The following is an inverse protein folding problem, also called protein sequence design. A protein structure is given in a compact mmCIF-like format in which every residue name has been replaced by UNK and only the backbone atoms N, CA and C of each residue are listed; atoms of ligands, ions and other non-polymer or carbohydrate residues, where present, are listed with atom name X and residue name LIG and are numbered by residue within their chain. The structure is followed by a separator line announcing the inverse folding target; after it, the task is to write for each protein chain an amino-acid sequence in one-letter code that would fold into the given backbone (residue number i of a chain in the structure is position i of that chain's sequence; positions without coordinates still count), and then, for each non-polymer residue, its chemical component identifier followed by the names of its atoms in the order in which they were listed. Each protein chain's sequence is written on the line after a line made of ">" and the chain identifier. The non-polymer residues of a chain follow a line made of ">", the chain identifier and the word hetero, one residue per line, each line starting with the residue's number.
data_IF_713101107667
#
_entry.id   IF_713101107667
#
_cell.length_a   1.000
_cell.length_b   1.000
_cell.length_c   1.000
_cell.angle_alpha   90.00
_cell.angle_beta   90.00
_cell.angle_gamma   90.00
#
_symmetry.space_group_name_H-M   'P 1'
#
loop_
_entity.id
_entity.type
_entity.pdbx_description
1 polymer ?
#
# COMPACT_ATOMS: atom_id res chain seq x y z
N UNK A 1 -46.47 66.71 10.76
CA UNK A 1 -45.79 66.75 9.71
C UNK A 1 -44.50 66.74 9.31
N UNK A 2 -44.13 66.03 9.64
CA UNK A 2 -42.18 66.50 9.73
C UNK A 2 -41.85 66.14 8.03
N UNK A 3 -41.86 66.39 6.84
CA UNK A 3 -40.65 66.16 6.28
C UNK A 3 -39.45 65.88 6.47
N UNK A 4 -38.51 64.55 6.38
CA UNK A 4 -36.84 64.55 6.39
C UNK A 4 -36.74 64.45 5.02
N UNK A 5 -36.09 64.87 4.57
CA UNK A 5 -34.93 65.31 3.02
C UNK A 5 -33.83 63.89 3.05
N UNK A 6 -33.81 63.30 1.75
CA UNK A 6 -32.82 62.30 1.94
C UNK A 6 -31.56 62.64 1.93
N UNK A 7 -30.54 62.06 2.36
CA UNK A 7 -28.78 62.48 2.28
C UNK A 7 -28.32 61.73 0.95
N UNK A 8 -27.25 62.66 0.21
CA UNK A 8 -26.44 62.45 -0.70
C UNK A 8 -25.85 61.20 -0.18
N UNK A 9 -25.63 60.05 -1.26
CA UNK A 9 -24.56 59.55 -1.46
C UNK A 9 -23.14 59.83 -2.05
N UNK A 10 -22.02 59.89 -1.27
CA UNK A 10 -20.73 59.98 -1.74
C UNK A 10 -20.31 59.08 -2.73
N UNK A 11 -19.77 59.23 -3.77
CA UNK A 11 -19.35 58.45 -4.83
C UNK A 11 -17.52 58.48 -4.40
N UNK A 12 -17.17 57.13 -3.85
CA UNK A 12 -15.78 56.81 -3.60
C UNK A 12 -15.32 55.80 -4.99
N UNK A 13 -14.51 56.74 -5.60
CA UNK A 13 -13.56 56.32 -6.60
C UNK A 13 -12.74 55.32 -6.14
N UNK A 14 -12.38 54.19 -6.58
CA UNK A 14 -11.01 53.22 -6.03
C UNK A 14 -10.59 53.10 -7.08
N UNK A 15 -9.88 53.67 -7.72
CA UNK A 15 -8.65 53.29 -8.64
C UNK A 15 -7.94 51.95 -7.95
N UNK A 16 -7.88 51.19 -9.07
CA UNK A 16 -7.19 50.13 -8.83
C UNK A 16 -6.13 49.63 -9.80
N UNK A 17 -4.66 50.28 -8.62
CA UNK A 17 -3.32 49.57 -9.55
C UNK A 17 -3.10 48.44 -9.55
N UNK A 18 -2.93 48.00 -11.23
CA UNK A 18 -2.49 46.50 -11.35
C UNK A 18 -1.11 46.54 -11.05
N UNK A 19 -0.39 45.66 -10.40
CA UNK A 19 0.88 45.56 -10.08
C UNK A 19 1.98 44.84 -11.59
N UNK A 20 2.56 45.81 -12.52
CA UNK A 20 3.18 45.30 -13.50
C UNK A 20 3.91 44.09 -13.40
N UNK A 21 3.82 43.00 -14.61
CA UNK A 21 4.55 42.04 -13.99
C UNK A 21 6.42 42.54 -14.21
N UNK A 22 7.65 41.55 -13.76
CA UNK A 22 8.98 42.35 -13.63
C UNK A 22 8.92 41.14 -14.78
N UNK A 23 9.99 41.44 -16.11
CA UNK A 23 10.39 41.03 -16.95
C UNK A 23 11.69 40.00 -16.79
N UNK A 24 11.24 38.80 -17.48
CA UNK A 24 12.67 37.87 -17.37
C UNK A 24 13.68 38.03 -18.16
N UNK A 25 14.73 38.35 -16.77
CA UNK A 25 16.14 38.50 -17.10
C UNK A 25 17.42 37.52 -16.02
N UNK A 26 18.17 36.51 -16.63
CA UNK A 26 18.62 35.85 -16.55
C UNK A 26 18.26 35.29 -14.94
N UNK A 27 18.05 33.52 -15.06
CA UNK A 27 18.65 32.66 -14.67
C UNK A 27 19.07 31.20 -15.23
N UNK A 28 20.02 31.19 -16.31
CA UNK A 28 20.34 29.91 -16.42
C UNK A 28 22.01 29.62 -15.98
N UNK A 29 21.55 28.52 -14.62
CA UNK A 29 23.18 27.43 -14.58
C UNK A 29 22.30 26.71 -13.26
N UNK A 30 22.60 25.19 -13.91
CA UNK A 30 22.80 24.16 -13.20
C UNK A 30 22.09 23.44 -12.53
N UNK A 31 21.07 23.21 -12.39
CA UNK A 31 20.63 21.91 -11.70
C UNK A 31 21.35 20.37 -12.81
N UNK A 32 22.23 19.97 -12.70
CA UNK A 32 22.21 18.62 -13.20
C UNK A 32 21.78 17.92 -12.01
N UNK A 33 21.06 16.78 -12.24
CA UNK A 33 20.96 15.30 -10.88
C UNK A 33 22.30 14.78 -11.00
N UNK A 34 22.48 14.81 -9.38
CA UNK A 34 23.55 14.10 -8.99
C UNK A 34 24.37 12.56 -9.64
N UNK A 35 25.49 12.24 -9.88
CA UNK A 35 26.18 11.17 -10.81
C UNK A 35 24.72 9.73 -9.72
N UNK A 36 24.63 9.18 -10.45
CA UNK A 36 24.42 7.79 -9.97
C UNK A 36 25.65 6.90 -9.15
N UNK A 37 25.24 6.39 -7.95
CA UNK A 37 26.71 5.93 -7.20
C UNK A 37 26.64 4.74 -7.68
N UNK A 38 28.00 4.51 -7.81
CA UNK A 38 29.06 3.47 -8.41
C UNK A 38 28.63 2.06 -7.59
N UNK A 39 28.42 1.14 -8.60
CA UNK A 39 27.93 -0.21 -7.82
C UNK A 39 28.94 -1.03 -6.58
N UNK A 40 28.23 -1.13 -5.49
CA UNK A 40 29.21 -1.84 -4.58
C UNK A 40 29.42 -3.38 -5.02
N UNK A 41 30.30 -3.72 -5.33
CA UNK A 41 30.75 -5.35 -5.38
C UNK A 41 30.82 -5.74 -3.98
N UNK A 42 29.79 -6.29 -3.67
CA UNK A 42 29.94 -7.34 -2.48
C UNK A 42 30.77 -8.61 -2.34
N UNK A 43 31.67 -8.94 -1.72
CA UNK A 43 32.52 -10.20 -1.53
C UNK A 43 31.27 -11.00 -0.94
N UNK A 44 31.21 -12.43 -1.77
CA UNK A 44 30.69 -13.20 -0.88
C UNK A 44 31.33 -13.73 0.54
N UNK A 45 31.46 -13.50 1.65
CA UNK A 45 31.32 -14.42 2.87
C UNK A 45 30.39 -15.17 2.91
N UNK A 46 30.92 -16.71 3.32
CA UNK A 46 29.52 -17.49 3.88
C UNK A 46 28.89 -16.96 5.12
N UNK A 47 28.35 -16.99 5.86
CA UNK A 47 27.53 -16.78 7.22
C UNK A 47 26.90 -17.63 7.67
N UNK A 48 27.92 -18.72 8.67
CA UNK A 48 27.93 -19.40 9.46
C UNK A 48 28.48 -18.90 10.41
N UNK A 49 27.64 -19.37 11.60
CA UNK A 49 27.82 -19.20 12.72
C UNK A 49 27.73 -17.46 13.53
N UNK A 50 26.29 -17.21 14.13
CA UNK A 50 25.96 -16.21 15.26
C UNK A 50 24.19 -16.05 15.53
N UNK A 51 23.99 -17.48 15.82
CA UNK A 51 22.49 -17.49 16.35
C UNK A 51 22.66 -18.18 17.50
N UNK A 52 21.88 -17.38 18.69
CA UNK A 52 21.84 -17.65 20.20
C UNK A 52 20.64 -18.94 20.25
N UNK A 53 20.73 -19.72 20.73
CA UNK A 53 20.06 -20.77 20.70
C UNK A 53 18.63 -20.14 21.48
N UNK A 54 17.65 -21.00 20.67
CA UNK A 54 16.04 -20.36 21.39
C UNK A 54 15.73 -21.54 22.73
N UNK A 55 14.85 -20.85 23.41
CA UNK A 55 14.61 -21.89 24.69
C UNK A 55 13.54 -22.86 23.70
N UNK A 56 14.09 -24.38 24.37
CA UNK A 56 13.09 -25.39 23.69
C UNK A 56 11.94 -25.21 24.68
N UNK A 57 10.68 -25.34 24.55
CA UNK A 57 9.88 -26.17 24.74
C UNK A 57 8.51 -25.66 23.67
N UNK A 58 8.26 -26.28 23.29
CA UNK A 58 7.08 -27.19 22.59
C UNK A 58 6.28 -28.44 22.20
N UNK A 59 5.45 -28.69 22.80
CA UNK A 59 4.99 -30.43 22.85
C UNK A 59 4.52 -30.64 21.28
N UNK A 60 4.96 -32.03 21.07
CA UNK A 60 4.90 -32.93 20.19
C UNK A 60 3.38 -32.88 19.59
N UNK A 61 2.82 -32.39 18.32
CA UNK A 61 2.04 -32.84 17.35
C UNK A 61 1.92 -31.39 16.19
N UNK A 62 2.93 -31.50 15.75
CA UNK A 62 2.73 -30.34 13.86
C UNK A 62 3.46 -31.57 13.30
N UNK A 63 2.70 -32.12 12.23
CA UNK A 63 3.74 -32.52 11.07
C UNK A 63 3.82 -30.80 10.26
N UNK A 64 5.37 -31.47 10.10
CA UNK A 64 5.80 -30.71 9.28
C UNK A 64 5.59 -30.76 7.74
N UNK A 65 5.11 -29.52 7.50
CA UNK A 65 4.50 -29.24 6.24
C UNK A 65 6.17 -29.09 5.50
N UNK A 66 6.35 -30.65 4.82
CA UNK A 66 8.00 -30.21 3.57
C UNK A 66 7.75 -29.28 2.76
N UNK A 67 8.14 -28.46 2.88
CA UNK A 67 7.96 -27.65 1.51
C UNK A 67 8.44 -28.31 0.13
N UNK A 68 7.43 -28.64 -0.60
CA UNK A 68 7.23 -28.71 -2.03
C UNK A 68 7.76 -27.21 -3.15
N UNK A 69 8.04 -27.52 -3.77
CA UNK A 69 8.19 -26.67 -4.59
C UNK A 69 7.06 -26.19 -5.15
N UNK A 70 6.40 -25.12 -4.97
CA UNK A 70 5.35 -24.50 -5.75
C UNK A 70 5.11 -24.82 -7.42
N UNK A 71 4.50 -25.60 -8.29
CA UNK A 71 4.06 -25.57 -9.39
C UNK A 71 3.94 -24.08 -9.80
N UNK A 72 4.70 -23.22 -10.10
CA UNK A 72 4.73 -22.03 -10.52
C UNK A 72 3.47 -21.53 -11.91
N UNK A 73 2.33 -21.04 -11.53
CA UNK A 73 1.53 -20.74 -12.85
C UNK A 73 2.83 -19.54 -13.76
N UNK A 74 2.45 -19.48 -15.13
CA UNK A 74 3.52 -18.45 -15.37
C UNK A 74 3.14 -17.54 -15.65
N UNK A 75 2.16 -16.57 -15.19
CA UNK A 75 1.79 -15.26 -14.78
C UNK A 75 1.89 -14.99 -13.30
N UNK A 76 2.60 -16.01 -12.81
CA UNK A 76 2.77 -15.00 -11.11
C UNK A 76 4.44 -14.83 -11.38
N UNK A 77 5.08 -15.53 -12.47
CA UNK A 77 6.29 -15.04 -11.84
C UNK A 77 6.64 -14.15 -13.06
N UNK A 78 5.91 -13.36 -14.12
CA UNK A 78 6.10 -12.19 -14.72
C UNK A 78 5.57 -10.96 -13.85
N UNK A 79 4.73 -11.38 -12.89
CA UNK A 79 4.21 -10.02 -12.23
C UNK A 79 5.29 -10.16 -10.88
N UNK A 80 5.96 -11.17 -10.54
CA UNK A 80 7.18 -11.15 -9.54
C UNK A 80 8.52 -10.15 -10.48
N UNK A 81 8.47 -10.65 -11.58
CA UNK A 81 9.45 -9.42 -12.38
C UNK A 81 9.16 -7.86 -12.14
N UNK A 82 8.18 -8.18 -12.59
CA UNK A 82 7.41 -6.21 -12.81
C UNK A 82 7.30 -5.83 -11.36
N UNK A 83 7.01 -6.26 -10.02
CA UNK A 83 6.55 -5.59 -8.99
C UNK A 83 7.92 -5.35 -8.73
N UNK A 84 9.67 -6.50 -8.96
CA UNK A 84 10.96 -6.18 -8.69
C UNK A 84 11.78 -4.85 -9.62
N UNK A 85 11.25 -4.75 -10.38
CA UNK A 85 11.89 -3.60 -11.31
C UNK A 85 11.06 -2.51 -10.80
N UNK A 86 9.83 -2.22 -10.26
CA UNK A 86 9.43 -0.33 -9.66
C UNK A 86 10.00 -0.65 -8.59
N UNK A 87 10.09 -1.76 -7.47
CA UNK A 87 10.49 -1.16 -6.28
C UNK A 87 11.66 -0.31 -5.97
N UNK A 88 12.41 0.29 -6.50
CA UNK A 88 13.47 1.42 -6.51
C UNK A 88 12.22 2.95 -6.43
N UNK A 89 11.80 2.74 -6.92
CA UNK A 89 10.50 4.24 -7.73
C UNK A 89 9.28 4.58 -7.17
N UNK A 90 8.64 3.03 -6.54
CA UNK A 90 7.19 2.57 -6.54
C UNK A 90 6.87 4.02 -5.49
N UNK A 91 7.16 4.17 -4.43
CA UNK A 91 7.00 5.14 -3.26
C UNK A 91 7.29 6.67 -3.65
N UNK A 92 7.99 7.03 -4.53
CA UNK A 92 7.93 8.36 -5.48
C UNK A 92 6.91 9.05 -6.43
N UNK A 93 6.46 7.64 -6.83
CA UNK A 93 5.62 7.36 -8.24
C UNK A 93 4.21 7.70 -7.61
N UNK A 94 4.09 7.12 -6.40
CA UNK A 94 3.04 7.06 -5.64
C UNK A 94 2.63 8.67 -4.80
N UNK A 95 3.79 9.23 -4.20
CA UNK A 95 4.01 10.41 -3.39
C UNK A 95 3.10 11.32 -4.95
N UNK A 96 3.89 11.43 -6.12
CA UNK A 96 3.99 12.50 -6.90
C UNK A 96 2.62 12.45 -8.01
N UNK A 97 2.13 10.97 -7.95
CA UNK A 97 0.19 10.65 -8.51
C UNK A 97 -0.37 11.06 -7.68
N UNK A 98 -0.94 10.72 -6.38
CA UNK A 98 -1.60 10.68 -5.43
C UNK A 98 -1.86 12.03 -4.53
N UNK A 99 -0.62 12.95 -5.09
CA UNK A 99 -0.50 14.37 -4.33
C UNK A 99 -0.31 14.30 -2.79
N UNK A 100 0.77 12.86 -2.35
CA UNK A 100 0.69 12.46 -1.12
C UNK A 100 -0.81 12.05 -0.30
N UNK A 101 -1.59 11.81 -1.07
CA UNK A 101 -2.83 11.16 -0.42
C UNK A 101 -2.61 9.64 -0.01
N UNK A 102 -1.86 8.85 -0.75
CA UNK A 102 -1.81 7.62 -0.61
C UNK A 102 -1.71 7.36 0.85
N UNK A 103 -0.73 8.49 1.37
CA UNK A 103 -0.51 8.08 2.61
C UNK A 103 -1.27 8.39 4.10
N UNK A 104 -2.36 9.59 3.37
CA UNK A 104 -4.10 9.43 4.08
C UNK A 104 -4.14 8.16 3.99
N UNK A 105 -4.81 7.28 2.95
CA UNK A 105 -5.26 6.10 2.83
C UNK A 105 -4.74 4.84 3.42
N UNK A 106 -3.22 5.23 3.85
CA UNK A 106 -2.72 3.86 4.55
C UNK A 106 -2.70 3.82 5.66
N UNK A 107 -3.12 5.11 6.36
CA UNK A 107 -3.47 5.57 7.87
C UNK A 107 -4.80 5.09 7.85
N UNK A 108 -5.63 5.15 6.93
CA UNK A 108 -7.21 4.79 7.26
C UNK A 108 -7.46 3.27 7.11
N UNK A 109 -6.33 2.78 6.20
CA UNK A 109 -6.51 1.60 6.19
C UNK A 109 -6.17 0.64 7.48
N UNK A 110 -5.08 0.85 8.39
CA UNK A 110 -4.20 0.60 9.31
C UNK A 110 -4.91 1.23 10.66
N UNK A 111 -6.12 1.83 10.51
CA UNK A 111 -7.01 2.65 11.45
C UNK A 111 -8.56 1.51 11.55
N UNK A 112 -8.94 1.12 10.36
CA UNK A 112 -9.88 0.53 10.10
C UNK A 112 -9.83 -1.18 9.93
N UNK A 113 -8.25 -1.70 10.33
CA UNK A 113 -8.64 -3.02 11.21
C UNK A 113 -8.55 -3.23 12.18
N UNK A 114 -8.90 -2.27 12.84
CA UNK A 114 -9.33 -2.37 14.06
C UNK A 114 -7.96 -2.34 15.26
N UNK A 115 -6.53 -2.71 15.13
CA UNK A 115 -5.55 -3.11 15.51
C UNK A 115 -5.30 -2.09 16.57
N UNK A 116 -4.52 -3.02 18.13
CA UNK A 116 -4.37 -1.91 19.53
C UNK A 116 -3.22 -2.19 19.56
N UNK A 117 -2.66 -1.56 20.44
CA UNK A 117 -1.63 -1.51 20.96
C UNK A 117 -1.22 -3.06 22.06
N UNK A 118 0.10 -3.74 21.39
CA UNK A 118 0.11 -4.60 21.94
C UNK A 118 -0.37 -6.04 21.04
N UNK A 119 -1.22 -5.90 19.82
CA UNK A 119 -1.60 -6.69 18.85
C UNK A 119 -0.06 -7.40 18.16
N UNK A 120 -0.61 -8.23 17.83
CA UNK A 120 -0.14 -9.08 16.15
C UNK A 120 -0.89 -9.36 15.38
N UNK A 121 0.00 -8.15 14.44
CA UNK A 121 -0.65 -8.18 13.47
C UNK A 121 0.10 -8.29 11.96
N UNK A 122 -0.49 -8.54 10.82
CA UNK A 122 -0.21 -8.78 9.42
C UNK A 122 -0.06 -7.79 8.38
N UNK A 123 0.59 -7.15 7.38
CA UNK A 123 0.79 -6.37 6.44
C UNK A 123 0.99 -7.82 5.05
N UNK A 124 0.16 -8.03 4.62
CA UNK A 124 -0.60 -8.87 3.45
C UNK A 124 -0.13 -8.26 1.87
N UNK A 125 1.16 -9.00 1.06
CA UNK A 125 1.17 -8.28 0.20
C UNK A 125 2.44 -6.90 0.57
N UNK A 126 3.35 -6.72 1.55
CA UNK A 126 3.84 -5.77 2.28
C UNK A 126 4.35 -4.57 1.21
N UNK A 127 5.04 -5.08 0.20
CA UNK A 127 5.86 -4.90 -0.46
C UNK A 127 7.17 -4.20 -0.01
N UNK A 128 7.50 -2.67 0.13
CA UNK A 128 8.35 -1.66 0.88
C UNK A 128 8.06 -1.42 2.29
N UNK A 129 7.13 -2.06 2.47
CA UNK A 129 6.52 -2.07 4.23
C UNK A 129 5.85 -0.66 4.44
N UNK A 130 5.38 0.00 3.99
CA UNK A 130 4.49 1.17 4.36
C UNK A 130 3.60 1.14 5.23
N UNK A 131 3.12 0.32 5.51
CA UNK A 131 1.51 -0.31 5.76
C UNK A 131 2.53 -1.30 7.56
N UNK A 132 3.34 -2.33 6.97
CA UNK A 132 4.11 -2.55 8.01
C UNK A 132 4.68 -1.68 9.23
N UNK A 133 5.42 -0.48 8.52
CA UNK A 133 5.78 0.73 9.69
C UNK A 133 4.76 1.17 10.19
N UNK A 134 3.29 1.57 9.54
CA UNK A 134 2.38 2.27 10.35
C UNK A 134 1.92 1.46 11.73
N UNK A 135 1.51 0.14 10.71
CA UNK A 135 1.23 -1.14 12.18
C UNK A 135 2.06 -0.86 13.82
N UNK A 136 3.45 -0.99 13.10
CA UNK A 136 4.49 -1.17 14.02
C UNK A 136 4.41 0.61 15.12
N UNK A 137 3.96 1.51 14.89
CA UNK A 137 3.63 2.65 15.46
C UNK A 137 2.56 2.61 16.02
N UNK A 138 1.90 1.69 15.53
CA UNK A 138 0.10 1.73 16.00
C UNK A 138 0.04 0.69 17.05
N UNK A 139 1.23 -0.58 17.11
CA UNK A 139 0.79 -1.72 18.02
C UNK A 139 2.03 -1.10 19.16
N UNK A 140 2.62 -0.59 18.52
CA UNK A 140 3.91 -0.06 19.82
C UNK A 140 4.68 -1.24 20.02
N UNK A 141 5.89 -1.39 21.15
CA UNK A 141 7.22 -2.01 21.72
C UNK A 141 6.88 -3.46 22.12
N UNK A 142 5.34 -3.75 22.58
CA UNK A 142 4.79 -4.72 22.56
C UNK A 142 4.37 -5.32 21.68
N UNK A 143 3.92 -5.17 20.85
CA UNK A 143 2.73 -5.87 19.77
C UNK A 143 4.23 -6.18 18.56
N UNK A 144 3.94 -7.25 17.85
CA UNK A 144 4.27 -7.76 16.68
C UNK A 144 3.78 -7.12 14.98
N UNK A 145 4.43 -7.00 14.19
CA UNK A 145 4.35 -6.82 13.08
C UNK A 145 4.91 -7.85 12.35
N UNK A 146 4.27 -8.54 11.12
CA UNK A 146 4.37 -9.54 10.31
C UNK A 146 4.29 -8.63 8.64
N UNK A 147 5.46 -8.73 7.86
CA UNK A 147 5.22 -8.20 6.79
C UNK A 147 5.71 -9.56 5.46
N UNK A 148 4.50 -10.06 4.77
CA UNK A 148 4.58 -10.99 3.91
C UNK A 148 4.57 -10.45 2.20
N UNK A 149 5.67 -10.85 1.49
CA UNK A 149 5.74 -10.45 0.39
C UNK A 149 6.28 -11.69 -0.38
N UNK A 150 5.80 -12.24 -1.84
CA UNK A 150 6.03 -12.79 -2.83
C UNK A 150 7.76 -12.29 -3.60
N UNK A 151 7.91 -10.85 -3.11
CA UNK A 151 8.69 -10.65 -4.06
C UNK A 151 9.78 -10.37 -3.22
N UNK A 152 11.19 -11.22 -2.92
CA UNK A 152 12.47 -10.86 -2.25
C UNK A 152 12.74 -9.57 -2.40
N UNK A 153 12.81 -8.77 -3.23
CA UNK A 153 13.40 -7.66 -3.98
C UNK A 153 12.59 -6.51 -3.20
N UNK A 154 11.22 -6.72 -2.96
CA UNK A 154 10.78 -5.61 -2.27
C UNK A 154 10.72 -5.64 -0.78
N UNK A 155 11.10 -6.84 0.01
CA UNK A 155 11.38 -7.58 1.25
C UNK A 155 12.70 -7.01 1.78
N UNK A 156 13.89 -6.90 0.46
CA UNK A 156 15.14 -6.15 0.95
C UNK A 156 14.72 -4.65 0.99
N UNK A 157 14.30 -3.90 0.12
CA UNK A 157 13.55 -2.51 0.39
C UNK A 157 13.56 -2.33 1.58
N UNK A 158 12.24 -3.18 2.11
CA UNK A 158 11.75 -3.11 3.35
C UNK A 158 12.46 -3.18 4.77
N UNK A 159 13.32 -4.33 4.77
CA UNK A 159 14.57 -4.51 5.54
C UNK A 159 16.13 -3.54 5.18
N UNK A 160 16.25 -2.86 4.39
CA UNK A 160 16.91 -1.79 4.33
C UNK A 160 16.42 -0.59 5.31
N UNK A 161 15.41 -0.33 4.76
CA UNK A 161 14.24 0.91 5.55
C UNK A 161 14.08 0.70 6.27
N UNK A 162 13.96 -0.14 6.77
CA UNK A 162 13.85 -0.65 8.72
C UNK A 162 15.44 -0.50 9.45
N UNK A 163 16.42 -0.73 8.52
CA UNK A 163 17.63 -0.95 9.28
C UNK A 163 17.79 0.63 9.22
N UNK A 164 17.87 1.50 8.79
CA UNK A 164 18.29 2.93 7.96
C UNK A 164 17.49 3.92 9.07
N UNK A 165 16.40 3.53 9.66
CA UNK A 165 15.31 4.00 10.47
C UNK A 165 15.52 4.06 11.88
N UNK A 166 15.73 5.19 12.63
CA UNK A 166 15.96 5.72 14.05
C UNK A 166 15.07 5.43 15.13
N UNK A 167 14.09 4.47 14.64
CA UNK A 167 13.08 4.43 15.64
C UNK A 167 13.16 3.24 15.50
N UNK A 168 12.70 3.47 17.10
CA UNK A 168 13.74 1.47 17.74
C UNK A 168 12.21 1.00 17.90
N UNK A 169 10.98 1.01 17.49
CA UNK A 169 9.73 0.50 17.57
C UNK A 169 9.45 -0.13 16.53
N UNK A 170 10.00 -0.09 14.94
CA UNK A 170 10.53 -0.98 14.29
C UNK A 170 11.53 -1.79 14.20
N UNK A 171 11.93 -2.23 15.43
CA UNK A 171 12.35 -3.78 15.53
C UNK A 171 11.13 -4.83 15.80
N UNK A 172 10.07 -4.12 16.21
CA UNK A 172 8.87 -5.52 16.30
C UNK A 172 8.51 -5.76 14.99
N UNK A 173 9.04 -5.24 13.93
CA UNK A 173 8.60 -5.85 12.23
C UNK A 173 9.37 -7.01 11.92
N UNK A 174 8.71 -7.74 11.65
CA UNK A 174 9.88 -9.25 10.92
C UNK A 174 8.62 -9.49 9.17
N UNK A 175 9.84 -9.22 8.53
CA UNK A 175 9.84 -10.02 7.04
C UNK A 175 10.17 -11.63 6.86
N UNK A 176 8.83 -11.51 5.75
CA UNK A 176 8.57 -13.25 5.68
C UNK A 176 8.52 -12.93 3.95
N UNK A 177 8.87 -13.75 3.12
CA UNK A 177 8.85 -14.42 1.88
C UNK A 177 7.67 -15.64 1.99
N UNK A 178 6.29 -15.35 1.01
CA UNK A 178 5.00 -15.94 1.35
C UNK A 178 4.47 -15.78 0.04
N UNK A 179 3.44 -17.08 -0.21
CA UNK A 179 2.24 -16.65 -0.87
C UNK A 179 1.10 -16.18 -0.12
N UNK A 180 0.39 -15.40 -0.48
CA UNK A 180 -1.18 -14.85 0.37
C UNK A 180 -2.05 -15.58 0.09
N UNK A 181 -2.01 -16.99 -1.08
CA UNK A 181 -2.88 -17.76 -1.26
C UNK A 181 -2.36 -19.51 -0.02
N UNK A 182 -0.97 -19.42 0.71
CA UNK A 182 -0.61 -20.23 1.43
C UNK A 182 -0.24 -20.18 2.47
N UNK A 183 -0.45 -19.06 3.52
CA UNK A 183 0.26 -18.36 5.10
C UNK A 183 1.07 -19.50 5.72
N UNK A 184 2.22 -19.30 6.03
CA UNK A 184 2.96 -20.13 6.98
C UNK A 184 2.83 -19.88 8.32
N UNK A 185 1.42 -19.76 8.66
CA UNK A 185 0.94 -19.34 10.21
C UNK A 185 -0.25 -20.15 10.80
N UNK A 186 -0.49 -20.64 11.75
CA UNK A 186 -1.58 -21.40 12.51
C UNK A 186 -2.74 -20.38 11.95
N UNK A 187 -3.84 -21.35 12.47
CA UNK A 187 -4.92 -20.61 13.00
C UNK A 187 -5.09 -19.86 13.84
N UNK A 188 -6.02 -18.05 13.41
CA UNK A 188 -6.53 -17.60 14.88
C UNK A 188 -4.95 -17.00 15.38
N UNK A 189 -4.15 -16.37 14.39
CA UNK A 189 -2.50 -16.21 14.66
C UNK A 189 -2.96 -14.64 14.92
N UNK A 190 -3.65 -14.07 14.16
CA UNK A 190 -3.13 -12.26 14.38
C UNK A 190 -4.78 -11.43 14.81
N UNK A 191 -4.39 -10.76 15.53
CA UNK A 191 -5.63 -9.44 15.62
C UNK A 191 -5.70 -8.58 14.54
N UNK A 192 -5.20 -8.18 13.55
CA UNK A 192 -5.52 -7.51 12.38
C UNK A 192 -4.68 -7.92 11.59
N UNK A 193 -5.23 -7.77 10.14
CA UNK A 193 -4.91 -7.89 8.70
C UNK A 193 -4.78 -6.99 7.82
N UNK A 194 -4.09 -5.93 7.47
CA UNK A 194 -3.69 -5.12 6.02
C UNK A 194 -3.68 -6.07 4.66
N UNK A 195 -3.89 -5.39 3.96
CA UNK A 195 -3.54 -5.53 2.63
C UNK A 195 -3.56 -4.28 1.51
N UNK A 196 -2.06 -3.84 0.83
CA UNK A 196 -2.48 -2.43 0.29
C UNK A 196 -2.06 -2.42 -1.04
N UNK A 197 -2.97 -2.35 -1.75
CA UNK A 197 -2.71 -2.25 -3.54
C UNK A 197 -2.33 -3.65 -3.86
N UNK A 198 -2.30 -4.72 -2.88
CA UNK A 198 -1.80 -6.18 -3.17
C UNK A 198 -2.82 -7.32 -3.92
N UNK A 199 -3.90 -7.21 -3.20
CA UNK A 199 -4.90 -7.73 -3.66
C UNK A 199 -5.74 -8.05 -5.03
N UNK A 200 -5.86 -7.05 -5.64
CA UNK A 200 -6.08 -6.86 -7.36
C UNK A 200 -4.79 -8.22 -7.77
N UNK A 201 -3.54 -8.11 -7.41
CA UNK A 201 -2.65 -8.91 -7.98
C UNK A 201 -2.59 -10.38 -7.96
N UNK A 202 -3.32 -10.71 -6.38
CA UNK A 202 -3.31 -11.99 -6.46
C UNK A 202 -4.32 -13.34 -7.80
N UNK A 203 -3.78 -14.49 -7.66
CA UNK A 203 -4.12 -14.78 -8.91
C UNK A 203 -5.59 -15.75 -8.59
N UNK A 204 -5.14 -15.86 -7.31
CA UNK A 204 -6.69 -16.62 -6.57
C UNK A 204 -7.05 -15.93 -5.48
N UNK A 205 -8.02 -15.12 -5.63
CA UNK A 205 -8.34 -14.01 -4.34
C UNK A 205 -9.76 -14.81 -3.58
N UNK A 206 -9.91 -15.75 -3.95
CA UNK A 206 -10.90 -16.56 -2.95
C UNK A 206 -10.19 -17.48 -2.10
N UNK A 207 -8.95 -17.92 -2.15
CA UNK A 207 -8.26 -18.75 -1.32
C UNK A 207 -7.38 -17.85 -0.93
N UNK A 208 -6.74 -16.46 -0.81
CA UNK A 208 -6.06 -16.15 -0.73
C UNK A 208 -7.66 -15.45 0.78
N UNK A 209 -8.55 -15.18 0.42
CA UNK A 209 -9.48 -14.47 1.24
C UNK A 209 -9.75 -15.79 2.64
N UNK A 210 -9.73 -16.95 2.14
CA UNK A 210 -9.53 -17.73 3.16
C UNK A 210 -8.42 -18.11 4.04
N UNK A 211 -7.37 -18.22 3.30
CA UNK A 211 -6.42 -17.95 4.22
C UNK A 211 -6.00 -17.02 5.39
N UNK A 212 -6.74 -15.70 5.08
CA UNK A 212 -6.41 -14.60 5.87
C UNK A 212 -7.28 -14.58 6.88
N UNK A 213 -9.28 -15.35 6.59
CA UNK A 213 -9.94 -15.72 7.32
C UNK A 213 -9.12 -16.84 8.47
N UNK A 214 -8.42 -17.20 8.02
CA UNK A 214 -7.60 -18.57 8.60
C UNK A 214 -6.79 -18.26 10.10
N UNK A 215 -5.98 -17.25 9.48
CA UNK A 215 -5.12 -16.92 10.30
C UNK A 215 -5.56 -15.77 11.09
N UNK A 216 -6.62 -15.24 10.65
CA UNK A 216 -7.05 -14.24 12.16
C UNK A 216 -8.12 -14.70 13.28
N UNK A 217 -7.93 -14.00 14.10
CA UNK A 217 -8.44 -14.25 15.25
C UNK A 217 -9.87 -14.04 15.31
N UNK A 218 -11.14 -14.76 15.58
CA UNK A 218 -12.53 -14.75 15.72
C UNK A 218 -12.54 -13.42 16.38
N UNK A 219 -13.67 -12.38 15.51
CA UNK A 219 -14.19 -10.88 16.22
C UNK A 219 -12.69 -9.83 15.50
N UNK A 220 -11.72 -10.36 15.03
CA UNK A 220 -10.95 -9.54 14.62
C UNK A 220 -11.17 -9.27 13.23
N UNK A 221 -10.35 -7.81 12.38
CA UNK A 221 -10.34 -7.60 11.16
C UNK A 221 -9.32 -7.97 9.78
N UNK A 222 -10.10 -7.70 8.80
CA UNK A 222 -9.04 -7.53 7.88
C UNK A 222 -8.98 -6.08 6.82
N UNK A 223 -8.14 -5.09 6.53
CA UNK A 223 -8.56 -3.82 5.74
C UNK A 223 -7.76 -4.13 4.38
N UNK A 224 -8.78 -4.21 3.61
CA UNK A 224 -7.85 -4.31 2.05
C UNK A 224 -8.27 -2.82 1.23
N UNK A 225 -6.83 -2.06 1.35
CA UNK A 225 -7.12 -1.22 0.29
C UNK A 225 -6.58 -1.03 -0.98
N UNK A 226 -7.33 -0.98 -1.64
CA UNK A 226 -6.91 -1.04 -3.41
C UNK A 226 -7.41 -0.22 -4.04
N UNK A 227 -6.95 0.28 -5.54
CA UNK A 227 -8.06 0.71 -6.30
C UNK A 227 -9.71 0.33 -6.13
N UNK A 228 -10.45 1.40 -6.70
CA UNK A 228 -12.13 0.83 -6.57
C UNK A 228 -12.01 0.99 -8.08
N UNK A 229 -12.71 -0.34 -8.84
CA UNK A 229 -13.38 -0.40 -9.70
C UNK A 229 -15.23 0.43 -9.80
N UNK A 230 -14.86 1.70 -9.92
CA UNK A 230 -16.04 2.21 -10.09
C UNK A 230 -16.98 1.71 -10.66
N UNK A 231 -18.38 1.73 -10.65
CA UNK A 231 -19.58 1.40 -11.41
C UNK A 231 -20.42 2.49 -11.89
N UNK A 232 -19.96 4.04 -11.50
CA UNK A 232 -20.24 5.06 -11.95
C UNK A 232 -19.59 5.31 -13.50
N UNK A 233 -20.37 5.83 -14.31
CA UNK A 233 -19.60 5.68 -15.59
C UNK A 233 -18.47 7.19 -15.51
N UNK A 234 -18.79 8.15 -14.71
CA UNK A 234 -18.19 9.56 -14.93
C UNK A 234 -16.64 9.22 -13.75
N UNK A 235 -16.96 8.86 -12.89
CA UNK A 235 -15.61 8.53 -12.08
C UNK A 235 -14.98 7.25 -12.74
N UNK A 236 -15.09 6.55 -13.48
CA UNK A 236 -14.71 5.15 -13.90
C UNK A 236 -13.71 6.58 -15.49
N UNK A 237 -14.25 6.55 -16.04
CA UNK A 237 -13.60 7.75 -16.86
C UNK A 237 -12.50 8.44 -16.79
N UNK A 238 -13.15 9.37 -15.87
CA UNK A 238 -11.94 10.32 -15.10
C UNK A 238 -10.80 9.35 -14.76
N UNK A 239 -11.19 8.44 -13.79
CA UNK A 239 -9.98 7.39 -13.17
C UNK A 239 -8.83 7.22 -14.76
N UNK A 240 -9.58 6.69 -15.76
CA UNK A 240 -9.04 5.98 -16.92
C UNK A 240 -8.47 7.26 -17.82
N UNK A 241 -8.89 8.42 -17.54
CA UNK A 241 -8.61 9.79 -18.62
C UNK A 241 -6.89 10.03 -17.41
N UNK A 242 -7.09 10.25 -16.20
CA UNK A 242 -5.94 10.17 -15.20
C UNK A 242 -4.62 9.19 -15.51
N UNK A 243 -5.53 8.02 -15.46
CA UNK A 243 -4.30 7.03 -15.97
C UNK A 243 -3.50 7.69 -17.08
N UNK A 244 -4.54 7.44 -18.33
CA UNK A 244 -3.40 7.76 -19.93
C UNK A 244 -3.04 9.13 -19.82
N UNK A 245 -3.34 9.96 -19.23
CA UNK A 245 -2.94 11.36 -19.53
C UNK A 245 -1.91 12.08 -18.22
N UNK A 246 -1.70 11.67 -16.99
CA UNK A 246 -0.95 11.76 -16.44
C UNK A 246 0.13 10.79 -15.90
N UNK A 247 -0.50 9.49 -15.78
CA UNK A 247 0.04 8.50 -14.90
C UNK A 247 1.21 8.05 -15.98
N UNK A 248 0.39 7.02 -16.89
CA UNK A 248 1.25 6.75 -18.13
C UNK A 248 2.51 7.97 -18.60
N UNK A 249 2.14 8.66 -18.77
CA UNK A 249 3.56 9.65 -19.20
C UNK A 249 4.27 10.29 -18.46
N UNK A 250 4.11 10.14 -17.47
CA UNK A 250 5.22 10.35 -16.32
C UNK A 250 6.19 9.23 -16.26
N UNK A 251 5.46 7.62 -15.71
CA UNK A 251 5.86 6.41 -15.87
C UNK A 251 6.67 5.98 -16.85
N UNK A 252 6.48 6.18 -18.10
CA UNK A 252 7.08 6.60 -19.13
C UNK A 252 8.29 6.84 -19.48
N UNK A 253 8.41 8.59 -18.83
CA UNK A 253 9.88 8.93 -18.37
C UNK A 253 10.50 8.45 -17.75
N UNK A 254 9.93 7.21 -16.58
CA UNK A 254 11.09 6.73 -16.08
C UNK A 254 11.40 5.10 -16.75
N UNK A 255 10.54 5.30 -17.46
CA UNK A 255 10.99 3.10 -18.21
C UNK A 255 9.88 2.81 -17.90
N UNK A 256 9.31 2.94 -17.48
CA UNK A 256 8.01 2.04 -16.69
C UNK A 256 6.99 2.04 -17.43
N UNK A 257 6.63 2.18 -18.66
CA UNK A 257 5.52 2.12 -19.53
C UNK A 257 4.73 0.57 -19.44
N UNK A 258 4.97 -0.20 -19.69
CA UNK A 258 4.76 -1.44 -19.56
C UNK A 258 3.85 -1.50 -18.12
N UNK A 259 4.58 -0.98 -17.08
CA UNK A 259 4.35 -1.52 -15.62
C UNK A 259 2.87 -0.66 -15.49
N UNK A 260 2.43 0.41 -16.11
CA UNK A 260 1.55 0.71 -16.09
C UNK A 260 0.27 0.72 -16.83
N UNK A 261 0.68 -0.21 -18.08
CA UNK A 261 -0.58 -0.76 -18.70
C UNK A 261 -0.89 -1.81 -18.11
N UNK A 262 0.20 -2.60 -17.13
CA UNK A 262 -0.58 -3.80 -16.40
C UNK A 262 -1.35 -2.67 -15.34
N UNK A 263 -0.97 -1.59 -14.49
CA UNK A 263 -1.80 -1.13 -13.57
C UNK A 263 -3.41 -0.87 -13.91
N UNK A 264 -3.69 -0.09 -15.43
CA UNK A 264 -4.71 -0.12 -16.24
C UNK A 264 -5.39 -0.95 -16.36
N UNK A 265 -4.83 -2.30 -17.03
CA UNK A 265 -5.57 -3.61 -16.95
C UNK A 265 -6.03 -4.21 -15.84
N UNK A 266 -4.54 -4.04 -14.92
CA UNK A 266 -5.45 -4.84 -13.56
C UNK A 266 -6.26 -4.28 -12.63
N UNK A 267 -6.89 -2.80 -12.53
CA UNK A 267 -8.02 -2.20 -11.90
C UNK A 267 -9.71 -2.28 -13.10
N UNK A 268 -9.00 -2.93 -14.42
CA UNK A 268 -10.40 -2.91 -15.30
C UNK A 268 -11.00 -4.14 -15.19
N UNK A 269 -10.11 -5.52 -14.59
CA UNK A 269 -10.29 -6.70 -14.29
C UNK A 269 -10.35 -6.93 -12.56
N UNK A 270 -10.09 -5.98 -11.93
CA UNK A 270 -10.47 -5.90 -10.43
C UNK A 270 -11.97 -6.15 -10.20
N UNK A 271 -12.17 -6.68 -8.75
CA UNK A 271 -13.54 -6.79 -8.85
C UNK A 271 -14.20 -5.16 -7.86
N UNK A 272 -15.42 -4.98 -8.58
CA UNK A 272 -16.09 -4.30 -7.57
C UNK A 272 -16.41 -4.28 -6.24
N UNK A 273 -16.79 -3.15 -5.38
CA UNK A 273 -16.56 -2.92 -4.07
C UNK A 273 -17.75 -4.15 -3.83
N UNK A 274 -18.77 -4.10 -4.22
CA UNK A 274 -19.90 -5.09 -4.00
C UNK A 274 -19.22 -6.65 -4.33
N UNK A 275 -19.07 -6.83 -5.31
CA UNK A 275 -18.33 -8.32 -5.37
C UNK A 275 -17.19 -8.54 -4.76
N UNK A 276 -16.71 -7.48 -3.94
CA UNK A 276 -15.71 -7.85 -3.03
C UNK A 276 -16.21 -8.07 -1.31
N UNK A 277 -17.39 -7.68 -1.56
CA UNK A 277 -17.93 -7.20 0.31
C UNK A 277 -18.75 -8.88 -0.36
N UNK A 278 -19.36 -9.31 -1.45
CA UNK A 278 -19.62 -10.84 -1.72
C UNK A 278 -18.72 -11.98 -1.68
N UNK A 279 -17.33 -11.53 -1.78
CA UNK A 279 -16.36 -12.87 -1.91
C UNK A 279 -16.07 -12.92 -0.60
N UNK A 280 -15.62 -12.13 0.53
CA UNK A 280 -15.38 -12.25 1.62
C UNK A 280 -16.51 -12.75 2.53
N UNK A 281 -17.77 -12.73 2.46
CA UNK A 281 -18.89 -13.54 2.70
C UNK A 281 -19.04 -14.80 2.57
N UNK A 282 -18.46 -14.82 1.16
CA UNK A 282 -18.64 -16.42 0.35
C UNK A 282 -17.28 -17.00 0.95
N UNK A 283 -16.12 -16.61 1.45
CA UNK A 283 -15.09 -16.90 2.19
C UNK A 283 -15.41 -17.55 3.72
N UNK A 284 -16.20 -16.80 4.24
CA UNK A 284 -16.60 -17.21 5.66
C UNK A 284 -16.41 -16.45 6.59
N UNK A 285 -16.10 -14.63 6.10
CA UNK A 285 -16.15 -13.57 6.89
C UNK A 285 -17.76 -13.35 7.32
N UNK A 286 -18.30 -12.34 8.68
CA UNK A 286 -19.06 -12.85 9.95
C UNK A 286 -19.76 -11.29 8.92
N UNK A 287 -19.12 -10.33 8.36
CA UNK A 287 -19.65 -9.15 7.70
C UNK A 287 -18.53 -8.59 6.84
N UNK A 288 -18.82 -7.83 6.06
CA UNK A 288 -17.87 -7.70 4.91
C UNK A 288 -18.46 -5.88 4.39
N UNK A 289 -17.64 -5.11 4.57
CA UNK A 289 -17.94 -3.80 3.81
C UNK A 289 -16.99 -2.74 3.16
N UNK A 290 -17.36 -2.30 2.29
CA UNK A 290 -16.73 -1.76 1.18
C UNK A 290 -16.91 -0.12 1.37
N UNK A 291 -16.02 0.58 1.37
CA UNK A 291 -15.75 2.14 1.50
C UNK A 291 -15.14 2.66 0.24
N UNK A 292 -15.75 3.72 -0.12
CA UNK A 292 -15.40 4.37 -1.21
C UNK A 292 -14.69 5.51 -0.80
N UNK A 293 -12.99 5.98 -1.29
CA UNK A 293 -12.47 6.72 -0.94
C UNK A 293 -12.06 7.69 -2.26
N UNK A 294 -11.99 8.90 -1.79
CA UNK A 294 -11.49 10.17 -2.96
C UNK A 294 -12.22 9.77 -3.97
N UNK A 295 -14.09 10.25 -3.77
CA UNK A 295 -14.78 10.08 -4.72
C UNK A 295 -14.96 9.07 -5.48
N UNK A 296 -14.49 7.91 -5.06
CA UNK A 296 -14.67 6.25 -5.64
C UNK A 296 -13.41 5.97 -6.10
N UNK A 297 -11.97 6.81 -6.56
CA UNK A 297 -10.89 6.38 -6.99
C UNK A 297 -10.08 5.14 -6.16
N UNK A 298 -10.65 5.05 -5.21
CA UNK A 298 -10.00 4.46 -3.97
C UNK A 298 -10.92 3.44 -3.35
N UNK A 299 -10.76 2.48 -2.70
CA UNK A 299 -11.65 1.41 -1.72
C UNK A 299 -10.72 1.00 -1.14
N UNK A 300 -11.81 0.37 0.18
CA UNK A 300 -11.16 -0.30 0.72
C UNK A 300 -12.26 -1.08 1.61
N UNK A 301 -11.84 -2.32 1.50
CA UNK A 301 -12.83 -3.52 2.38
C UNK A 301 -12.55 -3.50 3.35
N UNK A 302 -13.55 -3.70 4.70
CA UNK A 302 -13.05 -3.72 6.07
C UNK A 302 -13.80 -5.36 5.92
N UNK A 303 -13.22 -6.90 6.45
CA UNK A 303 -14.24 -8.07 6.87
C UNK A 303 -13.86 -8.39 8.20
N UNK A 304 -15.16 -8.97 8.66
CA UNK A 304 -14.65 -9.05 10.08
C UNK A 304 -14.77 -10.81 10.21
N UNK A 305 -13.92 -11.64 10.99
CA UNK A 305 -14.07 -12.61 11.48
C UNK A 305 -15.20 -13.19 12.12
#
# INVERSE_FOLDING_TARGET
>A
PGRRKPKKKKKFSTGVLLPMAPSPSILSSQFLPPPLPKPVIFQNKPLSDRLPPFPAQVGPTSRRRTWHPVVRCAGADERRVLFSRIAPVYDNLNDLLSLGQHRVWKRMAVSWSGAKKGDRVLDLCCGSGDLAFLFSEKVGSDGQVIGVDFSTEQLKVASSRQQSSSKAVYRNIEWIEGDATDLPFTDCYFDAITVGYGLRNVVDKRKAMKEMLRVLKPGSKVSVLDFNKSTEYFVAAFQEWMIDIVVVPVATGYGLAEEYEYLKSSIRQYLTGKELEELALESGFSCAKHYEISGGLMGNLVATR
#
